data_IF_504900376444
#
_entry.id   IF_504900376444
#
_cell.length_a   1.000
_cell.length_b   1.000
_cell.length_c   1.000
_cell.angle_alpha   90.00
_cell.angle_beta   90.00
_cell.angle_gamma   90.00
#
_symmetry.space_group_name_H-M   'P 1'
#
loop_
_entity.id
_entity.type
_entity.pdbx_description
1 polymer ?
#
# COMPACT_ATOMS: atom_id res chain seq x y z
N UNK A 1 0.42 -19.61 8.96
CA UNK A 1 1.66 -19.02 8.11
C UNK A 1 1.59 -18.24 7.03
N UNK A 2 1.79 -17.37 7.10
CA UNK A 2 1.72 -16.57 5.45
C UNK A 2 3.11 -16.47 5.30
N UNK A 3 2.97 -17.07 3.94
CA UNK A 3 4.68 -16.78 3.11
C UNK A 3 4.07 -16.10 1.94
N UNK A 4 5.36 -15.21 2.35
CA UNK A 4 5.47 -13.63 1.30
C UNK A 4 5.75 -14.84 -0.06
N UNK A 5 5.39 -13.87 -1.53
CA UNK A 5 5.65 -14.38 -2.58
C UNK A 5 7.46 -14.00 -2.60
N UNK A 6 7.89 -14.93 -3.58
CA UNK A 6 9.21 -14.74 -3.52
C UNK A 6 9.51 -13.58 -4.24
N UNK A 7 11.08 -12.60 -4.06
CA UNK A 7 11.36 -11.85 -4.09
C UNK A 7 10.42 -10.16 -3.80
N UNK A 8 9.25 -10.42 -2.67
CA UNK A 8 9.00 -9.40 -1.89
C UNK A 8 10.12 -8.44 -1.48
N UNK A 9 10.77 -8.87 -0.31
CA UNK A 9 11.63 -8.62 0.37
C UNK A 9 12.51 -7.75 -0.35
N UNK A 10 13.19 -8.13 -1.38
CA UNK A 10 14.04 -7.58 -2.54
C UNK A 10 13.54 -6.70 -2.86
N UNK A 11 12.61 -6.70 -3.60
CA UNK A 11 12.10 -5.31 -4.33
C UNK A 11 12.05 -4.40 -2.94
N UNK A 12 10.92 -4.76 -1.94
CA UNK A 12 10.73 -3.58 -0.86
C UNK A 12 11.99 -3.30 -0.53
N UNK A 13 13.35 -3.89 -0.20
CA UNK A 13 14.42 -3.22 -0.16
C UNK A 13 14.96 -2.28 -1.19
N UNK A 14 14.85 -2.53 -2.63
CA UNK A 14 15.08 -1.78 -3.37
C UNK A 14 14.36 -0.13 -3.86
N UNK A 15 12.96 -0.51 -3.56
CA UNK A 15 12.21 0.66 -3.05
C UNK A 15 12.61 2.07 -1.93
N UNK A 16 13.02 1.57 -0.59
CA UNK A 16 13.69 1.99 0.15
C UNK A 16 14.86 2.45 0.00
N UNK A 17 15.68 2.32 -0.57
CA UNK A 17 17.16 2.27 -1.31
C UNK A 17 17.09 3.61 -2.20
N UNK A 18 15.87 3.61 -2.91
CA UNK A 18 15.51 4.54 -4.11
C UNK A 18 14.74 6.06 -3.22
N UNK A 19 14.41 6.04 -2.50
CA UNK A 19 13.89 6.78 -1.46
C UNK A 19 12.59 6.68 -2.10
N UNK A 20 11.80 6.04 -2.87
CA UNK A 20 10.53 5.79 -3.06
C UNK A 20 9.78 6.16 -2.12
N UNK A 21 8.50 6.67 -2.21
CA UNK A 21 7.33 6.55 -1.65
C UNK A 21 5.93 5.93 -1.50
N UNK A 22 5.43 5.36 -0.89
CA UNK A 22 4.88 3.91 -0.38
C UNK A 22 4.00 3.94 -0.13
N UNK A 23 2.50 3.38 -0.60
CA UNK A 23 1.24 3.48 0.19
C UNK A 23 0.63 1.84 -0.10
N UNK A 24 0.25 1.15 1.19
CA UNK A 24 -0.60 0.05 0.37
C UNK A 24 -2.31 0.80 0.82
N UNK A 25 -3.09 0.36 -0.89
CA UNK A 25 -4.51 0.33 -1.02
C UNK A 25 -4.98 -0.59 -0.92
N UNK A 26 -6.11 -1.39 0.02
CA UNK A 26 -7.06 -2.38 -0.14
C UNK A 26 -8.61 -1.96 -0.16
N UNK A 27 -9.23 -2.91 -0.23
CA UNK A 27 -10.97 -3.05 0.52
C UNK A 27 -11.05 -3.91 0.93
N UNK A 28 -9.61 -4.38 1.80
CA UNK A 28 -10.20 -5.10 3.09
C UNK A 28 -10.29 -4.57 4.39
N UNK A 29 -10.91 -4.84 5.63
CA UNK A 29 -11.15 -4.28 6.82
C UNK A 29 -9.67 -3.91 7.12
N UNK A 30 -9.63 -2.79 8.03
CA UNK A 30 -8.27 -2.84 8.58
C UNK A 30 -7.70 -3.54 9.40
N UNK A 31 -8.45 -4.45 10.28
CA UNK A 31 -7.37 -5.60 11.11
C UNK A 31 -7.03 -6.56 10.12
N UNK A 32 -7.37 -6.86 9.14
CA UNK A 32 -7.37 -7.57 8.05
C UNK A 32 -5.99 -7.45 6.92
N UNK A 33 -6.22 -6.36 7.13
CA UNK A 33 -4.99 -5.20 6.07
C UNK A 33 -3.81 -5.26 7.06
N UNK A 34 -3.57 -5.11 8.63
CA UNK A 34 -2.51 -4.51 9.17
C UNK A 34 -2.34 -6.20 9.81
N UNK A 35 -2.96 -7.33 9.80
CA UNK A 35 -2.82 -8.98 10.37
C UNK A 35 -1.59 -8.83 9.01
N UNK A 36 -2.54 -8.40 7.96
CA UNK A 36 -1.72 -9.62 6.65
C UNK A 36 -0.15 -8.37 6.63
N UNK A 37 0.00 -7.45 6.78
CA UNK A 37 1.48 -6.33 6.30
C UNK A 37 1.85 -6.80 7.40
N UNK A 38 1.59 -7.28 8.60
CA UNK A 38 2.57 -7.27 9.80
C UNK A 38 2.64 -8.70 9.43
N UNK A 39 2.37 -9.88 8.82
CA UNK A 39 2.56 -11.10 8.82
C UNK A 39 3.85 -11.11 7.81
N UNK A 40 3.75 -10.68 6.82
CA UNK A 40 5.16 -10.56 5.78
C UNK A 40 6.53 -9.41 6.22
N UNK A 41 6.27 -9.09 7.60
CA UNK A 41 7.00 -8.15 8.22
C UNK A 41 7.36 -6.86 7.57
N UNK A 42 5.74 -6.46 7.27
CA UNK A 42 6.25 -4.99 6.51
C UNK A 42 5.21 -3.66 7.12
N UNK A 43 5.28 -3.76 8.61
CA UNK A 43 4.53 -3.18 9.53
C UNK A 43 5.08 -1.78 9.08
N UNK A 44 6.37 -1.06 8.92
CA UNK A 44 7.05 0.08 8.92
C UNK A 44 6.79 0.13 7.16
N UNK A 45 6.97 -0.52 6.11
CA UNK A 45 7.35 -0.26 5.19
C UNK A 45 6.19 0.16 4.36
N UNK A 46 5.27 0.69 4.57
CA UNK A 46 4.30 1.74 4.15
C UNK A 46 4.06 2.50 4.71
N UNK A 47 4.16 4.12 4.14
CA UNK A 47 3.62 4.90 4.89
C UNK A 47 2.25 4.99 5.69
N UNK A 48 1.34 4.72 4.54
CA UNK A 48 -0.45 4.90 4.77
C UNK A 48 -0.71 3.78 4.27
N UNK A 49 -1.41 3.36 4.88
CA UNK A 49 -2.80 2.33 4.64
C UNK A 49 -3.75 2.65 4.58
N UNK A 50 -4.75 2.90 3.21
CA UNK A 50 -5.56 3.12 2.89
C UNK A 50 -6.92 2.53 2.50
N UNK A 51 -7.59 2.29 3.32
CA UNK A 51 -8.69 0.97 3.33
C UNK A 51 -9.56 1.86 2.49
N UNK A 52 -10.87 1.33 1.65
CA UNK A 52 -11.47 1.05 0.43
C UNK A 52 -13.07 1.57 1.13
N UNK A 53 -13.40 0.90 2.53
CA UNK A 53 -14.02 0.83 3.18
C UNK A 53 -14.26 2.86 4.02
N UNK A 54 -13.22 3.73 4.05
CA UNK A 54 -12.53 4.76 4.67
C UNK A 54 -12.63 5.76 3.28
N UNK A 55 -12.83 5.56 2.26
CA UNK A 55 -13.77 6.16 1.04
C UNK A 55 -14.98 6.17 0.65
N UNK A 56 -15.39 6.85 -0.10
CA UNK A 56 -16.75 7.37 -0.30
C UNK A 56 -16.89 6.61 -1.16
N UNK A 57 -16.15 5.76 -2.05
CA UNK A 57 -16.76 4.68 -2.72
C UNK A 57 -15.28 3.61 -3.02
N UNK A 58 -15.16 2.60 -2.23
CA UNK A 58 -14.00 1.64 -2.27
C UNK A 58 -13.77 1.21 -4.49
N UNK A 59 -12.27 -0.02 -3.84
CA UNK A 59 -12.31 -0.33 -5.41
C UNK A 59 -13.52 -0.99 -5.87
N UNK A 60 -13.54 -0.94 -7.19
CA UNK A 60 -12.98 -0.08 -8.04
C UNK A 60 -12.35 1.27 -8.81
N UNK A 61 -13.23 1.95 -7.68
CA UNK A 61 -13.50 3.65 -8.00
C UNK A 61 -11.96 4.02 -7.78
N UNK A 62 -11.89 5.15 -8.35
CA UNK A 62 -10.58 5.25 -8.04
C UNK A 62 -9.97 6.10 -6.68
N UNK A 63 -11.07 6.07 -5.87
CA UNK A 63 -11.22 7.34 -4.57
C UNK A 63 -10.29 6.97 -3.98
N UNK A 64 -9.89 5.40 -3.40
CA UNK A 64 -8.63 4.90 -2.10
C UNK A 64 -7.24 5.41 -3.34
N UNK A 65 -7.37 5.19 -4.28
CA UNK A 65 -5.73 5.88 -4.85
C UNK A 65 -5.72 7.10 -5.29
N UNK A 66 -6.95 8.00 -5.13
CA UNK A 66 -6.81 9.47 -5.08
C UNK A 66 -6.33 9.91 -3.51
N UNK A 67 -6.63 9.18 -2.36
CA UNK A 67 -6.88 9.38 -1.02
C UNK A 67 -5.19 8.61 -0.41
N UNK A 68 -4.91 8.03 -1.50
CA UNK A 68 -3.20 7.68 -1.28
C UNK A 68 -2.40 8.87 -2.08
N UNK A 69 -2.66 8.92 -3.03
CA UNK A 69 -2.06 10.21 -3.27
C UNK A 69 -1.76 11.17 -3.12
N UNK A 70 -2.61 11.70 -2.36
CA UNK A 70 -3.15 12.60 -1.32
C UNK A 70 -2.60 12.81 -0.16
N UNK A 71 -2.51 11.89 0.62
CA UNK A 71 -1.55 11.40 2.15
C UNK A 71 -0.15 11.42 1.80
N UNK A 72 0.21 10.80 0.00
CA UNK A 72 1.58 11.04 -0.07
C UNK A 72 2.07 12.26 -0.84
N UNK A 73 1.12 12.97 -0.70
CA UNK A 73 1.47 14.15 -1.55
C UNK A 73 2.56 14.17 -2.76
N UNK A 74 1.79 13.18 -3.48
CA UNK A 74 2.45 12.58 -4.78
C UNK A 74 1.83 13.02 -6.10
N UNK A 75 2.04 13.10 -7.14
CA UNK A 75 1.01 13.59 -8.43
C UNK A 75 0.79 12.28 -9.28
N UNK A 76 -0.21 12.02 -9.96
CA UNK A 76 -0.21 10.72 -10.37
C UNK A 76 0.38 10.90 -11.32
N UNK A 77 0.48 11.91 -12.24
CA UNK A 77 1.64 11.05 -13.29
C UNK A 77 2.80 11.02 -12.64
N UNK A 78 3.37 11.12 -11.22
CA UNK A 78 4.66 10.16 -11.12
C UNK A 78 4.51 9.32 -9.92
N UNK A 79 3.20 8.48 -9.96
CA UNK A 79 3.07 7.22 -9.45
C UNK A 79 2.74 6.00 -10.36
N UNK A 80 2.75 5.08 -9.89
CA UNK A 80 2.37 3.93 -10.24
C UNK A 80 1.97 2.94 -8.98
N UNK A 81 0.86 2.05 -9.68
CA UNK A 81 0.29 1.02 -9.14
C UNK A 81 0.35 -0.04 -9.92
N UNK A 82 0.56 -1.18 -8.54
CA UNK A 82 1.02 -2.31 -8.85
C UNK A 82 -0.02 -3.32 -7.89
N UNK A 83 -0.43 -4.98 -8.67
CA UNK A 83 -1.10 -5.72 -7.79
C UNK A 83 -0.52 -7.53 -7.72
#
# INVERSE_FOLDING_TARGET
KLVPVSGLHDLCKWIEDKGIRRAAVTNSPRANAEAMISAVGLSEFFEFVVLGEECERGKPYPDPYLKALKCLGVPAKRAMVFE
#
